data_IF_400311306041
#
_entry.id   IF_400311306041
#
_cell.length_a   1.000
_cell.length_b   1.000
_cell.length_c   1.000
_cell.angle_alpha   90.00
_cell.angle_beta   90.00
_cell.angle_gamma   90.00
#
_symmetry.space_group_name_H-M   'P 1'
#
loop_
_entity.id
_entity.type
_entity.pdbx_description
1 polymer ?
#
# COMPACT_ATOMS: atom_id res chain seq x y z
N UNK A 1 -6.05 -26.19 0.07
CA UNK A 1 -5.70 -24.92 0.78
C UNK A 1 -5.98 -24.35 -0.30
N UNK A 2 -6.82 -22.74 0.07
CA UNK A 2 -6.77 -21.93 -1.13
C UNK A 2 -5.90 -21.17 -0.99
N UNK A 3 -5.67 -19.95 -2.07
CA UNK A 3 -4.50 -19.42 -2.31
C UNK A 3 -4.58 -18.02 -2.34
N UNK A 4 -4.07 -17.52 -1.77
CA UNK A 4 -4.26 -15.60 -1.91
C UNK A 4 -2.74 -15.06 -2.59
N UNK A 5 -2.69 -14.04 -2.91
CA UNK A 5 -1.94 -13.02 -3.51
C UNK A 5 -2.27 -11.94 -2.55
N UNK A 6 -0.63 -11.49 -2.13
CA UNK A 6 -0.54 -10.26 -1.90
C UNK A 6 0.49 -9.37 -2.94
N UNK A 7 0.26 -8.71 -3.84
CA UNK A 7 0.98 -8.41 -4.94
C UNK A 7 1.21 -7.13 -4.30
N UNK A 8 2.68 -6.06 -4.69
CA UNK A 8 2.82 -5.00 -4.22
C UNK A 8 4.17 -4.10 -4.87
N UNK A 9 3.93 -2.48 -4.92
CA UNK A 9 4.79 -1.81 -5.06
C UNK A 9 5.55 -0.69 -4.08
N UNK A 10 6.17 -0.83 -4.02
CA UNK A 10 7.21 -0.08 -2.67
C UNK A 10 8.87 0.81 -3.05
N UNK A 11 8.57 1.91 -2.52
CA UNK A 11 10.01 2.13 -2.84
C UNK A 11 11.04 1.96 -1.78
N UNK A 12 10.43 2.28 -0.30
CA UNK A 12 11.15 2.42 0.42
C UNK A 12 11.33 0.65 1.20
N UNK A 13 10.57 0.09 0.82
CA UNK A 13 10.07 -1.43 1.65
C UNK A 13 9.07 -1.40 2.55
N UNK A 14 8.24 -0.59 2.77
CA UNK A 14 7.47 -0.53 4.07
C UNK A 14 5.99 -1.24 3.87
N UNK A 15 5.60 -1.24 2.07
CA UNK A 15 4.81 -1.47 1.33
C UNK A 15 4.62 -2.65 2.01
N UNK A 16 6.07 -3.45 1.37
CA UNK A 16 6.33 -5.13 1.69
C UNK A 16 5.96 -5.71 3.20
N UNK A 17 6.82 -4.71 4.22
CA UNK A 17 6.43 -5.07 5.50
C UNK A 17 4.79 -5.13 5.96
N UNK A 18 4.40 -4.34 5.63
CA UNK A 18 2.77 -4.50 5.49
C UNK A 18 2.17 -5.38 4.95
N UNK A 19 2.96 -5.98 3.85
CA UNK A 19 2.21 -7.16 2.83
C UNK A 19 2.61 -8.51 3.66
N UNK A 20 3.71 -8.55 4.30
CA UNK A 20 4.27 -9.51 5.44
C UNK A 20 3.46 -10.01 6.80
N UNK A 21 2.93 -8.42 7.15
CA UNK A 21 1.76 -8.42 8.31
C UNK A 21 0.94 -8.88 8.16
N UNK A 22 0.40 -8.34 7.24
CA UNK A 22 -1.22 -8.85 6.55
C UNK A 22 -1.69 -10.43 6.44
N UNK A 23 -0.15 -11.24 5.64
CA UNK A 23 0.02 -12.45 5.40
C UNK A 23 0.16 -13.53 6.64
N UNK A 24 1.05 -12.80 8.26
CA UNK A 24 0.44 -13.38 9.08
C UNK A 24 -0.88 -13.77 10.09
N UNK A 25 -1.73 -12.72 9.61
CA UNK A 25 -3.04 -13.23 9.96
C UNK A 25 -4.02 -14.13 9.05
N UNK A 26 -3.50 -14.67 7.55
CA UNK A 26 -3.92 -15.37 6.76
C UNK A 26 -4.25 -16.88 7.77
N UNK A 27 -5.48 -17.33 8.10
CA UNK A 27 -5.83 -18.47 8.44
C UNK A 27 -6.51 -19.52 7.82
N UNK A 28 -6.97 -19.73 6.58
CA UNK A 28 -8.01 -20.07 5.87
C UNK A 28 -6.89 -20.54 4.47
N UNK A 29 -5.90 -19.20 4.02
CA UNK A 29 -5.36 -19.81 2.83
C UNK A 29 -3.94 -19.53 2.63
N UNK A 30 -3.17 -20.16 1.93
CA UNK A 30 -1.83 -19.95 1.86
C UNK A 30 -1.24 -18.37 1.32
N UNK A 31 -0.56 -17.86 1.81
CA UNK A 31 -0.12 -16.21 1.27
C UNK A 31 0.49 -16.35 0.40
N UNK A 32 0.91 -15.82 -1.14
CA UNK A 32 1.99 -15.76 -1.80
C UNK A 32 2.35 -13.79 -1.88
N UNK A 33 3.58 -13.96 -1.60
CA UNK A 33 3.74 -12.10 -1.84
C UNK A 33 4.65 -11.68 -2.71
N UNK A 34 4.54 -11.45 -3.98
CA UNK A 34 6.03 -10.82 -4.54
C UNK A 34 5.40 -9.30 -5.30
N UNK A 35 6.38 -8.69 -5.64
CA UNK A 35 6.20 -7.34 -5.93
C UNK A 35 5.19 -7.22 -7.53
N UNK A 36 4.94 -6.24 -7.94
CA UNK A 36 3.83 -6.47 -8.69
C UNK A 36 4.75 -6.64 -10.31
N UNK A 37 4.58 -7.12 -11.07
CA UNK A 37 5.03 -8.00 -12.17
C UNK A 37 3.84 -9.04 -13.40
N UNK A 38 4.27 -8.85 -14.22
CA UNK A 38 3.46 -9.62 -15.71
C UNK A 38 3.34 -10.85 -15.32
N UNK A 39 4.19 -11.47 -14.53
CA UNK A 39 4.57 -12.68 -14.87
C UNK A 39 3.60 -13.75 -14.06
N UNK A 40 2.95 -12.75 -13.03
CA UNK A 40 1.99 -13.33 -12.19
C UNK A 40 0.79 -13.94 -12.62
N UNK A 41 0.23 -15.17 -12.38
CA UNK A 41 -0.73 -15.96 -12.89
C UNK A 41 -1.78 -15.63 -11.78
N UNK A 42 -2.48 -14.58 -12.02
CA UNK A 42 -3.65 -14.22 -11.27
C UNK A 42 -4.76 -15.54 -11.07
N UNK A 43 -5.08 -16.07 -11.71
CA UNK A 43 -6.02 -17.20 -11.87
C UNK A 43 -6.30 -18.11 -11.40
N UNK A 44 -4.49 -18.38 -10.35
CA UNK A 44 -4.96 -19.68 -9.23
C UNK A 44 -5.02 -18.98 -7.91
N UNK A 45 -5.33 -17.80 -8.09
CA UNK A 45 -5.90 -17.01 -6.50
C UNK A 45 -7.32 -17.23 -6.31
N UNK A 46 -7.92 -17.09 -5.18
CA UNK A 46 -9.28 -16.61 -4.85
C UNK A 46 -8.87 -15.36 -4.23
N UNK A 47 -7.92 -15.14 -3.89
CA UNK A 47 -8.10 -13.42 -3.31
C UNK A 47 -6.68 -12.89 -3.94
N UNK A 48 -7.21 -11.75 -4.28
CA UNK A 48 -6.09 -10.70 -4.53
C UNK A 48 -5.88 -9.39 -4.17
N UNK A 49 -5.05 -8.80 -3.46
CA UNK A 49 -4.76 -8.26 -3.01
C UNK A 49 -3.64 -7.10 -3.51
N UNK A 50 -4.10 -5.80 -3.74
CA UNK A 50 -2.95 -4.88 -4.33
C UNK A 50 -2.20 -4.13 -3.24
N UNK A 51 -0.90 -3.64 -2.78
CA UNK A 51 -0.70 -2.73 -1.70
C UNK A 51 0.26 -1.98 -2.41
N UNK A 52 0.29 0.01 -2.30
CA UNK A 52 1.07 0.43 -2.81
C UNK A 52 1.61 1.27 -2.32
N UNK A 53 2.59 2.17 -2.10
CA UNK A 53 3.27 3.53 -1.51
C UNK A 53 3.08 4.52 -2.33
N UNK A 54 3.00 5.66 -1.80
CA UNK A 54 3.01 6.74 -2.31
C UNK A 54 4.33 7.83 -2.06
N UNK A 55 4.97 7.76 -3.52
CA UNK A 55 6.20 8.92 -3.34
C UNK A 55 6.11 10.33 -4.38
N UNK A 56 6.62 11.17 -3.49
CA UNK A 56 6.33 12.71 -4.37
C UNK A 56 4.55 12.75 -4.97
N UNK A 57 3.34 12.19 -4.04
CA UNK A 57 2.10 12.59 -4.55
C UNK A 57 1.89 11.74 -5.19
N UNK A 58 2.19 10.23 -5.95
CA UNK A 58 1.88 9.69 -6.53
C UNK A 58 2.10 8.09 -6.88
N UNK A 59 1.65 7.17 -7.15
CA UNK A 59 1.48 6.22 -6.97
C UNK A 59 2.70 5.68 -8.15
N UNK A 60 2.84 4.53 -8.34
CA UNK A 60 4.46 4.53 -9.60
C UNK A 60 3.13 3.41 -10.41
N UNK A 61 4.00 4.38 -12.20
CA UNK A 61 3.13 3.70 -13.20
C UNK A 61 2.61 2.12 -13.19
N UNK A 62 3.50 1.53 -12.79
CA UNK A 62 3.02 0.05 -12.74
C UNK A 62 1.77 -0.09 -12.29
N UNK A 63 1.49 0.41 -10.89
CA UNK A 63 0.27 0.36 -10.39
C UNK A 63 -0.85 -0.04 -11.12
N UNK A 64 -0.82 1.54 -11.28
CA UNK A 64 -2.20 1.88 -12.89
C UNK A 64 -1.98 0.77 -13.84
N UNK A 65 -0.88 0.90 -14.73
CA UNK A 65 -0.52 -0.42 -15.28
C UNK A 65 -1.23 -1.46 -15.16
N UNK A 66 -1.07 -2.46 -13.95
CA UNK A 66 -1.32 -3.87 -13.47
C UNK A 66 -2.37 -4.01 -13.32
N UNK A 67 -3.31 -3.20 -12.51
CA UNK A 67 -4.88 -2.25 -12.28
C UNK A 67 -5.34 -2.81 -13.79
N UNK A 68 -4.97 -1.80 -14.68
CA UNK A 68 -5.62 -1.51 -15.95
C UNK A 68 -6.07 -3.22 -17.22
N UNK A 69 -4.57 -3.45 -16.75
CA UNK A 69 -4.31 -5.18 -17.71
C UNK A 69 -5.39 -5.86 -17.27
N UNK A 70 -5.60 -6.70 -15.83
CA UNK A 70 -6.17 -7.70 -15.15
C UNK A 70 -7.34 -6.80 -14.28
N UNK A 71 -7.92 -6.09 -14.94
CA UNK A 71 -9.15 -5.73 -14.37
C UNK A 71 -10.48 -6.77 -14.42
N UNK A 72 -10.43 -7.24 -15.11
CA UNK A 72 -11.50 -8.57 -15.41
C UNK A 72 -11.12 -9.70 -14.68
N UNK A 73 -9.46 -10.02 -14.39
CA UNK A 73 -9.93 -10.85 -13.23
C UNK A 73 -9.78 -10.39 -12.01
N UNK A 74 -9.80 -9.39 -11.73
CA UNK A 74 -9.76 -8.76 -10.53
C UNK A 74 -10.98 -8.29 -9.98
N UNK A 75 -11.94 -7.89 -10.85
CA UNK A 75 -13.09 -7.86 -11.01
C UNK A 75 -13.85 -9.62 -10.42
N UNK A 76 -13.20 -10.45 -10.73
CA UNK A 76 -13.95 -11.92 -10.64
C UNK A 76 -13.86 -12.51 -9.73
N UNK A 77 -12.28 -11.98 -8.60
CA UNK A 77 -12.14 -12.35 -7.64
C UNK A 77 -12.19 -11.77 -5.84
N UNK A 78 -12.52 -12.49 -5.01
CA UNK A 78 -12.25 -11.14 -3.51
C UNK A 78 -11.01 -10.75 -3.80
N UNK A 79 -10.69 -9.42 -3.37
CA UNK A 79 -10.08 -8.36 -3.72
C UNK A 79 -9.69 -7.35 -2.92
N UNK A 80 -8.47 -6.66 -2.57
CA UNK A 80 -8.35 -5.28 -1.99
C UNK A 80 -7.27 -4.76 -2.57
N UNK A 81 -7.40 -3.46 -2.07
CA UNK A 81 -6.45 -2.56 -2.40
C UNK A 81 -5.76 -1.72 -0.68
N UNK A 82 -5.01 -1.80 -0.99
CA UNK A 82 -4.45 -0.95 0.47
C UNK A 82 -3.22 0.18 -0.27
N UNK A 83 -3.36 1.38 0.50
CA UNK A 83 -2.16 2.37 0.14
C UNK A 83 -1.38 2.93 1.32
N UNK A 84 0.20 3.52 1.12
CA UNK A 84 1.26 3.19 1.84
C UNK A 84 1.20 4.53 1.83
N UNK A 85 1.42 5.95 2.38
CA UNK A 85 1.36 6.86 2.69
C UNK A 85 1.78 7.60 4.01
N UNK A 86 2.94 8.72 4.02
CA UNK A 86 3.04 9.74 5.14
C UNK A 86 1.88 10.60 5.47
N UNK A 87 1.31 10.79 4.63
CA UNK A 87 0.15 11.78 4.80
C UNK A 87 -1.02 11.13 5.96
N UNK A 88 -1.04 9.71 5.98
CA UNK A 88 -1.72 8.99 6.43
C UNK A 88 -1.63 8.75 8.10
N UNK A 89 -0.64 9.84 8.59
CA UNK A 89 -0.34 9.74 9.46
C UNK A 89 -1.31 11.08 10.72
N UNK A 90 -1.95 11.62 9.87
CA UNK A 90 -2.82 12.29 10.02
C UNK A 90 -4.41 11.69 10.18
N UNK A 91 -4.83 12.06 11.18
CA UNK A 91 -6.45 11.77 11.55
C UNK A 91 -7.02 11.86 10.85
N UNK A 92 -7.18 12.96 10.03
CA UNK A 92 -8.53 13.02 9.17
C UNK A 92 -7.75 12.87 8.12
N UNK A 93 -6.83 12.11 7.55
CA UNK A 93 -6.51 11.83 6.23
C UNK A 93 -5.95 10.49 6.08
N UNK A 94 -6.38 9.27 7.31
CA UNK A 94 -6.32 8.10 7.38
C UNK A 94 -6.83 7.14 7.01
N UNK A 95 -8.67 7.82 6.25
CA UNK A 95 -9.57 6.46 6.04
C UNK A 95 -9.22 6.86 4.50
N UNK A 96 -9.79 5.54 3.99
CA UNK A 96 -10.29 5.44 2.25
C UNK A 96 -10.65 6.63 1.68
N UNK A 97 -11.93 7.49 2.55
CA UNK A 97 -12.47 8.54 2.38
C UNK A 97 -12.37 9.71 2.12
N UNK A 98 -11.25 9.60 2.79
CA UNK A 98 -10.44 10.88 3.26
C UNK A 98 -9.12 10.91 3.05
N UNK A 99 -8.31 9.69 2.55
CA UNK A 99 -6.96 9.88 1.93
C UNK A 99 -6.95 10.72 0.49
N UNK A 100 -6.59 11.82 0.43
CA UNK A 100 -6.02 12.52 -1.07
C UNK A 100 -5.73 11.67 -2.06
N UNK A 101 -4.82 10.57 -2.07
CA UNK A 101 -4.30 9.98 -2.97
C UNK A 101 -4.75 8.74 -3.63
N UNK A 102 -5.61 8.18 -2.00
CA UNK A 102 -6.47 7.34 -2.89
C UNK A 102 -7.50 7.39 -3.64
N UNK A 103 -8.21 8.15 -3.18
CA UNK A 103 -9.31 9.23 -3.77
C UNK A 103 -8.98 9.40 -5.25
N UNK A 104 -7.94 10.21 -5.39
CA UNK A 104 -7.02 10.17 -7.00
C UNK A 104 -6.78 8.64 -7.73
N UNK A 105 -6.74 7.87 -7.01
CA UNK A 105 -6.01 6.77 -7.67
C UNK A 105 -7.24 6.40 -8.32
N UNK A 106 -8.56 6.12 -7.22
CA UNK A 106 -9.92 5.53 -7.43
C UNK A 106 -10.82 6.17 -8.26
N UNK A 107 -10.22 7.69 -8.69
CA UNK A 107 -11.03 8.63 -9.64
C UNK A 107 -10.59 8.07 -11.32
N UNK A 108 -8.88 7.61 -11.27
CA UNK A 108 -8.72 7.39 -12.75
C UNK A 108 -8.64 6.07 -13.09
N UNK A 109 -8.91 5.01 -11.90
CA UNK A 109 -9.02 3.68 -12.44
C UNK A 109 -10.18 3.17 -12.81
N UNK A 110 -10.66 2.32 -13.77
CA UNK A 110 -12.16 1.63 -13.97
C UNK A 110 -12.35 0.55 -12.77
N UNK A 111 -11.14 0.21 -12.49
CA UNK A 111 -11.31 -1.40 -11.09
C UNK A 111 -12.12 -0.97 -9.72
N UNK A 112 -13.16 -1.16 -9.01
CA UNK A 112 -13.61 -0.93 -8.04
C UNK A 112 -13.05 -1.89 -6.96
N UNK A 113 -12.11 -1.42 -5.93
CA UNK A 113 -11.97 -2.92 -4.64
C UNK A 113 -12.84 -2.92 -3.96
N UNK A 114 -12.96 -3.94 -3.77
CA UNK A 114 -14.03 -4.85 -2.64
C UNK A 114 -13.66 -4.46 -1.19
N UNK A 115 -12.57 -4.44 -0.76
CA UNK A 115 -12.00 -4.11 0.42
C UNK A 115 -10.78 -3.18 0.16
N UNK A 116 -10.79 -1.56 0.75
CA UNK A 116 -9.59 -0.46 0.63
C UNK A 116 -9.40 -0.47 2.63
N UNK A 117 -7.60 0.20 1.80
CA UNK A 117 -6.82 0.48 3.41
C UNK A 117 -6.20 1.29 3.04
N UNK A 118 -5.89 2.09 4.34
CA UNK A 118 -4.77 3.19 4.30
C UNK A 118 -3.96 3.09 5.61
N UNK A 119 -2.74 3.19 5.42
CA UNK A 119 -1.68 3.28 6.19
C UNK A 119 -0.95 4.13 6.15
N UNK A 120 -0.03 4.55 7.12
CA UNK A 120 0.86 5.21 7.16
C UNK A 120 2.20 4.59 7.40
N UNK A 121 3.01 5.51 6.29
CA UNK A 121 4.21 5.08 6.17
C UNK A 121 5.62 4.90 6.99
N UNK A 122 6.37 5.05 6.46
CA UNK A 122 8.14 4.98 7.51
C UNK A 122 8.43 6.49 6.63
N UNK A 123 9.47 7.08 7.79
CA UNK A 123 10.35 7.80 6.86
C UNK A 123 11.93 7.33 7.42
N UNK A 124 12.73 7.27 6.58
CA UNK A 124 13.89 6.15 6.69
C UNK A 124 14.97 7.77 6.63
N UNK A 125 15.20 8.70 6.89
CA UNK A 125 15.86 9.85 6.35
C UNK A 125 17.36 9.45 6.11
N UNK A 126 18.26 8.56 7.43
CA UNK A 126 19.55 8.08 7.13
C UNK A 126 19.62 7.21 5.81
N UNK A 127 18.92 6.60 5.42
CA UNK A 127 18.62 5.64 4.02
C UNK A 127 18.56 6.45 2.44
N UNK A 128 18.25 8.27 2.88
CA UNK A 128 17.92 8.55 1.57
C UNK A 128 18.73 8.96 0.55
N UNK A 129 19.07 9.56 -0.63
CA UNK A 129 20.20 9.88 -1.33
C UNK A 129 19.90 11.71 -0.86
N UNK A 130 20.56 12.17 -1.27
CA UNK A 130 20.95 13.70 -0.89
C UNK A 130 19.62 14.64 -1.06
N UNK A 131 19.11 14.24 -2.34
CA UNK A 131 18.07 15.07 -3.09
C UNK A 131 16.93 14.74 -2.59
N UNK A 132 16.11 13.25 -2.37
CA UNK A 132 15.16 12.41 -1.90
C UNK A 132 15.11 12.88 -0.30
N UNK A 133 16.35 13.16 0.46
CA UNK A 133 16.63 13.72 2.04
C UNK A 133 16.07 14.97 2.08
N UNK A 134 16.90 15.78 1.06
CA UNK A 134 16.19 17.52 1.51
C UNK A 134 14.64 17.24 0.99
N UNK A 135 14.32 17.04 -0.53
CA UNK A 135 13.36 16.83 -1.18
C UNK A 135 12.13 16.58 0.21
N UNK A 136 11.86 14.72 0.66
CA UNK A 136 10.86 14.97 1.96
C UNK A 136 11.32 15.90 2.73
N UNK A 137 12.04 16.19 3.42
CA UNK A 137 12.51 17.63 4.71
C UNK A 137 11.61 18.32 4.25
N UNK A 138 11.41 18.76 3.54
CA UNK A 138 10.53 20.17 2.78
C UNK A 138 9.20 19.77 2.64
N UNK A 139 8.62 18.97 2.20
CA UNK A 139 7.12 18.20 2.30
C UNK A 139 6.65 17.96 3.95
N UNK A 140 7.71 17.57 4.71
CA UNK A 140 7.09 17.29 5.82
C UNK A 140 7.47 18.45 7.11
N UNK A 141 8.08 19.64 6.41
CA UNK A 141 8.51 21.04 6.78
C UNK A 141 7.04 21.34 6.95
N UNK A 142 6.49 21.66 5.35
CA UNK A 142 5.38 22.32 5.18
C UNK A 142 4.05 21.55 5.57
N UNK A 143 4.21 20.14 5.67
CA UNK A 143 2.99 19.71 6.95
C UNK A 143 3.20 19.25 8.03
N UNK A 144 4.01 19.74 8.50
CA UNK A 144 4.25 20.25 9.80
C UNK A 144 4.27 18.84 10.62
N UNK A 145 5.33 17.82 9.76
CA UNK A 145 6.07 16.31 9.82
C UNK A 145 7.60 16.62 10.27
N UNK A 146 7.89 15.38 10.74
CA UNK A 146 9.32 15.54 11.77
C UNK A 146 10.58 15.81 10.21
N UNK A 147 11.52 16.83 10.71
CA UNK A 147 12.24 17.10 9.83
C UNK A 147 13.69 17.03 10.29
N UNK A 148 14.31 16.47 11.60
CA UNK A 148 15.23 15.62 11.93
C UNK A 148 15.71 14.71 11.20
N UNK A 149 16.91 14.66 9.98
CA UNK A 149 17.42 14.51 9.13
C UNK A 149 18.34 12.75 9.14
N UNK A 150 18.79 12.88 10.98
CA UNK A 150 19.61 11.70 11.32
C UNK A 150 18.50 10.15 11.82
N UNK A 151 17.19 10.69 11.85
CA UNK A 151 16.59 9.89 12.43
C UNK A 151 15.68 9.44 11.92
N UNK A 152 15.01 8.22 12.14
CA UNK A 152 13.90 7.36 11.03
C UNK A 152 12.89 7.56 11.79
N UNK A 153 11.01 7.89 11.45
CA UNK A 153 10.44 7.99 11.84
C UNK A 153 8.93 7.34 11.34
N UNK A 154 8.63 5.89 12.46
CA UNK A 154 7.64 5.06 11.77
C UNK A 154 6.15 5.73 12.39
N UNK A 155 5.34 5.52 11.65
CA UNK A 155 3.97 6.32 11.76
C UNK A 155 3.12 5.48 11.88
N UNK A 156 3.33 3.53 11.09
CA UNK A 156 2.25 2.66 10.83
C UNK A 156 1.74 1.96 12.12
N UNK A 157 -0.23 2.43 11.98
CA UNK A 157 -0.46 1.59 12.41
C UNK A 157 -0.58 0.28 12.75
N UNK A 158 0.32 -0.37 13.16
CA UNK A 158 0.01 -1.95 13.33
C UNK A 158 -1.48 -2.48 13.56
N UNK A 159 -2.24 -2.32 14.59
CA UNK A 159 -3.69 -2.70 15.06
C UNK A 159 -4.49 -2.04 13.86
N UNK A 160 -4.40 -1.47 13.18
CA UNK A 160 -5.46 -0.88 11.85
C UNK A 160 -5.03 -2.17 10.71
N UNK A 161 -3.43 -2.27 10.66
CA UNK A 161 -2.65 -3.18 9.53
C UNK A 161 -4.12 -4.41 10.08
N UNK A 162 -3.81 -4.88 11.31
CA UNK A 162 -4.21 -6.12 12.13
C UNK A 162 -5.41 -6.84 11.52
N UNK A 163 -6.22 -5.40 12.38
CA UNK A 163 -7.72 -5.38 11.26
C UNK A 163 -8.05 -5.20 10.28
N UNK A 164 -7.51 -4.74 9.41
CA UNK A 164 -7.79 -4.73 7.75
C UNK A 164 -7.79 -6.16 7.49
N UNK A 165 -6.48 -7.16 8.02
CA UNK A 165 -5.85 -8.44 7.50
C UNK A 165 -7.36 -9.59 7.87
N UNK A 166 -7.94 -9.13 9.46
CA UNK A 166 -8.85 -9.88 9.93
C UNK A 166 -10.35 -9.75 9.03
N UNK A 167 -10.91 -8.72 8.66
CA UNK A 167 -11.35 -8.39 7.76
C UNK A 167 -11.32 -9.43 6.15
N UNK A 168 -10.05 -9.19 5.67
CA UNK A 168 -9.87 -10.25 4.14
C UNK A 168 -10.38 -11.73 4.58
N UNK A 169 -10.09 -12.33 5.60
CA UNK A 169 -11.14 -13.46 5.85
C UNK A 169 -10.03 -14.85 5.10
N UNK A 170 -8.28 -14.43 4.94
CA UNK A 170 -7.57 -14.92 4.33
C UNK A 170 -7.28 -16.70 4.88
#
# INVERSE_FOLDING_TARGET
MEKSLITYSTVDGQTKIISEKIAQFATQSSVDIFPISDNIELGKYKTIIIGASIRYGKYRKEVYSFVEKNIEILDSKENAFFSVNVVARKSEKNTPETNPYLIKFLKKIKWKPKNLGVFAGKIEYPKYKFVDKYAIKFIMWITKGPTDTSKTYEFTDWKKVESFAKNLNL
#
